data_IF_618663183063
#
_entry.id   IF_618663183063
#
_cell.length_a   1.000
_cell.length_b   1.000
_cell.length_c   1.000
_cell.angle_alpha   90.00
_cell.angle_beta   90.00
_cell.angle_gamma   90.00
#
_symmetry.space_group_name_H-M   'P 1'
#
loop_
_entity.id
_entity.type
_entity.pdbx_description
1 polymer ?
#
# COMPACT_ATOMS: atom_id res chain seq x y z
N UNK A 1 60.18 11.11 61.35
CA UNK A 1 59.27 11.21 60.27
C UNK A 1 58.67 9.63 59.77
N UNK A 2 57.32 9.55 60.29
CA UNK A 2 57.16 8.31 60.31
C UNK A 2 56.63 7.52 59.10
N UNK A 3 57.30 6.55 59.07
CA UNK A 3 56.88 5.18 58.17
C UNK A 3 55.39 4.83 57.71
N UNK A 4 54.55 5.49 58.36
CA UNK A 4 52.81 5.09 58.03
C UNK A 4 52.22 6.27 57.05
N UNK A 5 52.51 7.20 57.21
CA UNK A 5 51.81 8.42 56.17
C UNK A 5 52.03 7.45 54.77
N UNK A 6 53.25 7.62 54.38
CA UNK A 6 54.03 7.43 52.87
C UNK A 6 53.00 6.00 52.43
N UNK A 7 52.54 4.93 52.84
CA UNK A 7 51.31 3.92 52.95
C UNK A 7 50.48 4.51 52.38
N UNK A 8 49.82 5.32 53.47
CA UNK A 8 48.48 5.38 53.10
C UNK A 8 48.26 6.37 51.82
N UNK A 9 49.20 7.61 51.12
CA UNK A 9 48.75 7.95 50.55
C UNK A 9 49.59 7.25 49.02
N UNK A 10 50.33 6.51 49.42
CA UNK A 10 50.89 5.55 48.16
C UNK A 10 49.28 4.96 47.50
N UNK A 11 48.63 4.10 48.33
CA UNK A 11 47.17 3.29 48.31
C UNK A 11 46.33 3.96 47.53
N UNK A 12 46.44 5.42 48.16
CA UNK A 12 45.11 6.21 47.74
C UNK A 12 45.90 6.79 45.80
N UNK A 13 47.07 6.82 45.96
CA UNK A 13 47.27 7.24 44.29
C UNK A 13 46.58 6.16 43.54
N UNK A 14 47.48 4.61 44.03
CA UNK A 14 46.89 3.40 43.06
C UNK A 14 45.27 3.33 43.06
N UNK A 15 44.82 3.52 43.62
CA UNK A 15 43.57 3.35 44.30
C UNK A 15 43.04 4.23 43.37
N UNK A 16 43.07 5.37 42.73
CA UNK A 16 42.99 6.84 42.08
C UNK A 16 43.51 6.25 40.97
N UNK A 17 44.35 5.58 40.51
CA UNK A 17 44.93 5.30 39.03
C UNK A 17 43.76 3.85 38.67
N UNK A 18 43.66 2.92 39.97
CA UNK A 18 42.68 1.83 39.24
C UNK A 18 41.64 2.55 38.71
N UNK A 19 40.63 3.61 39.39
CA UNK A 19 39.86 4.17 39.37
C UNK A 19 39.72 4.80 37.62
N UNK A 20 40.66 5.60 37.83
CA UNK A 20 40.65 6.85 36.43
C UNK A 20 41.26 5.36 35.37
N UNK A 21 41.89 3.96 35.22
CA UNK A 21 41.69 2.77 34.57
C UNK A 21 40.72 2.42 34.29
N UNK A 22 40.24 2.61 35.12
CA UNK A 22 38.77 1.43 35.08
C UNK A 22 37.37 1.92 34.51
N UNK A 23 37.82 3.62 34.56
CA UNK A 23 36.84 4.69 33.63
C UNK A 23 36.93 4.63 32.02
N UNK A 24 38.51 4.62 31.93
CA UNK A 24 39.22 4.61 30.64
C UNK A 24 38.86 3.44 29.93
N UNK A 25 38.82 2.01 30.44
CA UNK A 25 38.35 1.13 29.41
C UNK A 25 36.96 0.90 29.82
N UNK A 26 35.89 1.26 30.73
CA UNK A 26 34.58 1.25 30.38
C UNK A 26 34.15 2.53 29.22
N UNK A 27 34.64 3.41 29.38
CA UNK A 27 34.59 4.31 27.89
C UNK A 27 34.40 3.77 26.82
N UNK A 28 36.03 3.59 26.03
CA UNK A 28 36.25 2.54 25.31
C UNK A 28 35.42 1.10 25.05
N UNK A 29 34.82 0.58 25.91
CA UNK A 29 34.14 -0.39 25.50
C UNK A 29 32.42 -0.06 25.38
N UNK A 30 32.37 1.08 26.15
CA UNK A 30 31.04 1.81 25.81
C UNK A 30 30.65 2.31 24.42
N UNK A 31 31.88 2.87 23.65
CA UNK A 31 32.15 3.28 22.50
C UNK A 31 32.15 2.35 21.22
N UNK A 32 32.50 1.45 21.65
CA UNK A 32 32.75 0.10 20.80
C UNK A 32 31.65 -0.73 20.71
N UNK A 33 30.66 -0.71 21.63
CA UNK A 33 29.27 -0.96 21.78
C UNK A 33 28.58 0.07 20.63
N UNK A 34 28.62 0.72 21.07
CA UNK A 34 27.47 1.98 20.57
C UNK A 34 27.95 2.19 18.78
N UNK A 35 29.44 1.78 18.68
CA UNK A 35 29.76 1.59 17.30
C UNK A 35 28.65 0.44 16.45
N UNK A 36 29.31 -0.59 17.82
CA UNK A 36 29.08 -1.76 16.78
C UNK A 36 27.56 -2.25 16.49
N UNK A 37 26.30 -1.51 17.42
CA UNK A 37 25.51 -1.03 17.28
C UNK A 37 24.44 -0.56 15.87
N UNK A 38 25.45 1.09 15.85
CA UNK A 38 25.14 1.67 14.48
C UNK A 38 24.92 1.08 13.01
N UNK A 39 26.32 -0.14 13.40
CA UNK A 39 26.81 -1.19 11.74
C UNK A 39 25.87 -1.96 12.26
N UNK A 40 25.27 -2.95 12.85
CA UNK A 40 24.31 -3.50 13.20
C UNK A 40 23.15 -2.94 12.56
N UNK A 41 23.03 -1.46 13.02
CA UNK A 41 21.56 -1.23 12.52
C UNK A 41 21.38 -0.40 10.38
N UNK A 42 23.02 -0.01 10.24
CA UNK A 42 23.39 -0.29 8.72
C UNK A 42 23.29 -1.44 8.27
N UNK A 43 23.83 -2.34 8.37
CA UNK A 43 23.32 -3.42 7.89
C UNK A 43 22.26 -4.41 7.90
N UNK A 44 21.31 -3.73 8.73
CA UNK A 44 20.28 -4.21 8.90
C UNK A 44 19.23 -3.43 7.98
N UNK A 45 19.11 -2.06 7.67
CA UNK A 45 18.13 -1.07 6.68
C UNK A 45 19.09 -1.75 5.20
N UNK A 46 20.06 -1.89 4.94
CA UNK A 46 20.76 -2.16 3.71
C UNK A 46 20.12 -4.01 3.22
N UNK A 47 19.91 -4.69 4.23
CA UNK A 47 19.37 -6.15 3.63
C UNK A 47 17.61 -6.22 3.73
N UNK A 48 17.22 -5.13 4.29
CA UNK A 48 15.78 -5.12 4.38
C UNK A 48 15.53 -4.27 3.19
N UNK A 49 16.33 -3.47 2.70
CA UNK A 49 16.05 -2.44 1.53
C UNK A 49 16.11 -3.59 0.45
N UNK A 50 17.22 -4.08 0.22
CA UNK A 50 17.40 -5.23 -0.93
C UNK A 50 16.18 -6.18 -1.15
N UNK A 51 16.08 -7.07 0.06
CA UNK A 51 14.91 -7.85 0.60
C UNK A 51 13.79 -6.90 -0.12
N UNK A 52 13.26 -5.87 0.19
CA UNK A 52 11.62 -5.30 -0.16
C UNK A 52 11.94 -5.14 -2.23
N UNK A 53 13.37 -5.14 -2.74
CA UNK A 53 14.07 -4.86 -4.13
C UNK A 53 13.24 -6.15 -4.62
N UNK A 54 13.70 -6.70 -3.75
CA UNK A 54 14.12 -8.61 -4.47
C UNK A 54 12.49 -8.95 -4.85
N UNK A 55 11.94 -8.35 -3.43
CA UNK A 55 10.31 -8.74 -3.58
C UNK A 55 9.74 -8.56 -4.75
N UNK A 56 9.90 -6.76 -4.88
CA UNK A 56 9.42 -6.46 -6.44
C UNK A 56 9.44 -6.65 -7.53
N UNK A 57 11.01 -7.05 -7.61
CA UNK A 57 11.08 -7.72 -8.70
C UNK A 57 10.52 -9.10 -8.86
N UNK A 58 10.99 -9.76 -8.18
CA UNK A 58 10.46 -11.02 -8.15
C UNK A 58 8.78 -11.15 -8.53
N UNK A 59 7.59 -10.41 -7.97
CA UNK A 59 6.54 -10.36 -8.34
C UNK A 59 6.33 -9.77 -9.33
N UNK A 60 7.19 -8.59 -10.23
CA UNK A 60 7.26 -7.99 -11.58
C UNK A 60 7.11 -9.11 -12.72
N UNK A 61 8.59 -10.16 -12.21
CA UNK A 61 8.71 -11.08 -13.37
C UNK A 61 7.52 -12.60 -13.08
N UNK A 62 7.00 -12.63 -12.10
CA UNK A 62 6.16 -13.78 -11.95
C UNK A 62 4.82 -12.96 -12.48
N UNK A 63 4.09 -11.96 -12.31
CA UNK A 63 3.16 -11.26 -12.83
C UNK A 63 2.91 -11.32 -14.25
N UNK A 64 4.27 -10.71 -15.06
CA UNK A 64 4.44 -11.01 -16.27
C UNK A 64 4.69 -12.73 -16.96
N UNK A 65 5.00 -13.33 -16.55
CA UNK A 65 5.50 -14.35 -16.35
C UNK A 65 4.00 -15.30 -16.79
N UNK A 66 2.74 -14.43 -16.10
CA UNK A 66 1.31 -14.90 -15.52
C UNK A 66 0.81 -14.77 -16.59
N UNK A 67 1.12 -13.52 -17.11
CA UNK A 67 0.34 -12.32 -18.09
C UNK A 67 0.40 -12.88 -19.45
N UNK A 68 1.62 -13.29 -20.04
CA UNK A 68 2.25 -14.01 -21.31
C UNK A 68 1.69 -15.37 -21.72
N UNK A 69 1.46 -16.39 -20.10
CA UNK A 69 0.68 -17.67 -20.31
C UNK A 69 -0.89 -16.97 -20.90
N UNK A 70 -1.42 -15.86 -20.18
CA UNK A 70 -2.69 -15.66 -20.02
C UNK A 70 -3.09 -15.53 -21.44
N UNK A 71 -3.24 -15.79 -22.79
CA UNK A 71 -3.82 -15.34 -23.54
C UNK A 71 -5.06 -14.98 -24.41
N UNK A 72 -5.88 -15.36 -23.90
CA UNK A 72 -7.16 -14.52 -23.81
C UNK A 72 -7.39 -14.00 -22.54
N UNK A 73 -8.99 -12.92 -22.78
CA UNK A 73 -9.52 -11.94 -22.20
C UNK A 73 -10.40 -12.74 -20.71
N UNK A 74 -10.76 -14.42 -21.09
CA UNK A 74 -11.30 -15.00 -20.00
C UNK A 74 -10.38 -15.28 -18.69
N UNK A 75 -8.80 -15.56 -19.18
CA UNK A 75 -7.59 -16.30 -18.73
C UNK A 75 -7.31 -15.13 -17.84
N UNK A 76 -6.87 -14.23 -18.90
CA UNK A 76 -6.26 -12.72 -17.50
C UNK A 76 -7.32 -12.57 -16.46
N UNK A 77 -8.26 -12.39 -16.77
CA UNK A 77 -9.63 -11.41 -15.44
C UNK A 77 -9.55 -13.18 -14.60
N UNK A 78 -8.92 -14.36 -14.69
CA UNK A 78 -9.36 -15.39 -14.13
C UNK A 78 -7.45 -15.35 -13.45
N UNK A 79 -6.53 -15.04 -13.83
CA UNK A 79 -5.49 -14.93 -13.59
C UNK A 79 -5.29 -13.34 -12.29
N UNK A 80 -6.11 -12.37 -12.98
CA UNK A 80 -5.66 -11.04 -12.13
C UNK A 80 -6.58 -11.73 -10.60
N UNK A 81 -7.61 -12.17 -10.88
CA UNK A 81 -8.61 -12.44 -9.34
C UNK A 81 -8.24 -13.67 -8.94
N UNK A 82 -7.35 -14.51 -9.35
CA UNK A 82 -6.24 -15.52 -8.39
C UNK A 82 -5.12 -14.70 -8.34
N UNK A 83 -4.40 -13.60 -8.51
CA UNK A 83 -3.63 -13.18 -8.72
C UNK A 83 -2.56 -13.25 -7.22
N UNK A 84 -3.20 -12.82 -5.97
CA UNK A 84 -2.86 -13.16 -4.78
C UNK A 84 -2.42 -14.13 -4.34
N UNK A 85 -3.40 -15.42 -4.47
CA UNK A 85 -3.23 -16.70 -4.20
C UNK A 85 -1.57 -16.86 -5.17
N UNK A 86 -2.05 -16.75 -6.43
CA UNK A 86 -0.62 -17.22 -7.05
C UNK A 86 0.58 -16.38 -6.79
N UNK A 87 0.75 -15.45 -6.33
CA UNK A 87 2.01 -14.82 -5.55
C UNK A 87 1.90 -15.49 -4.18
N UNK A 88 1.33 -16.09 -3.36
CA UNK A 88 0.99 -16.61 -2.22
C UNK A 88 2.56 -17.02 -2.10
N UNK A 89 3.67 -17.44 -2.62
CA UNK A 89 4.72 -18.62 -2.29
C UNK A 89 5.55 -17.46 -2.50
N UNK A 90 5.33 -15.99 -2.38
CA UNK A 90 6.37 -14.32 -2.75
C UNK A 90 5.95 -13.93 -1.33
N UNK A 91 5.08 -14.54 -0.58
CA UNK A 91 4.60 -13.68 0.84
C UNK A 91 5.60 -13.74 2.01
N UNK A 92 6.52 -14.74 2.31
CA UNK A 92 7.52 -14.83 2.69
C UNK A 92 8.85 -15.57 2.07
N UNK A 93 9.86 -15.48 1.95
CA UNK A 93 10.53 -15.80 0.68
C UNK A 93 12.16 -15.39 1.67
N UNK A 94 12.92 -16.62 2.12
CA UNK A 94 14.48 -16.55 3.09
C UNK A 94 15.50 -16.26 1.84
N UNK A 95 16.27 -15.64 2.30
CA UNK A 95 17.54 -15.15 1.08
C UNK A 95 18.74 -15.48 2.39
N UNK A 96 18.59 -15.97 2.87
CA UNK A 96 19.73 -16.38 4.00
C UNK A 96 20.20 -15.30 4.73
N UNK A 97 20.39 -14.44 4.20
CA UNK A 97 20.69 -13.34 4.79
C UNK A 97 19.75 -12.08 5.38
N UNK A 98 18.45 -12.33 4.69
CA UNK A 98 17.66 -11.33 4.78
C UNK A 98 16.18 -12.41 4.60
N UNK A 99 14.85 -11.27 4.64
CA UNK A 99 14.19 -12.18 4.41
C UNK A 99 12.68 -11.11 3.25
N UNK A 100 11.69 -11.59 2.86
CA UNK A 100 11.30 -10.43 2.24
C UNK A 100 9.92 -10.93 2.03
N UNK A 101 8.67 -10.08 1.64
CA UNK A 101 7.28 -10.38 1.48
C UNK A 101 6.72 -9.60 0.42
N UNK A 102 5.60 -10.09 -0.23
CA UNK A 102 5.10 -9.28 -1.64
C UNK A 102 3.43 -9.28 -1.17
N UNK A 103 3.27 -8.59 -1.13
CA UNK A 103 1.05 -8.49 -1.98
C UNK A 103 1.45 -7.48 -2.37
N UNK A 104 0.23 -7.80 -3.21
CA UNK A 104 -0.38 -7.29 -4.58
C UNK A 104 -2.12 -6.76 -4.65
N UNK A 105 -1.97 -5.01 -4.94
CA UNK A 105 -3.28 -4.68 -4.59
C UNK A 105 -3.52 -4.18 -6.57
N UNK A 106 -4.80 -4.65 -7.16
CA UNK A 106 -5.51 -3.84 -8.04
C UNK A 106 -5.84 -2.30 -7.46
N UNK A 107 -5.06 -1.51 -8.23
CA UNK A 107 -5.68 0.02 -7.91
C UNK A 107 -7.40 0.23 -8.28
N UNK A 108 -7.52 -0.40 -9.39
CA UNK A 108 -8.63 0.36 -10.15
C UNK A 108 -10.15 -0.90 -8.86
N UNK A 109 -9.47 -1.42 -8.23
CA UNK A 109 -10.69 -1.73 -7.21
C UNK A 109 -11.20 -0.76 -6.53
N UNK A 110 -10.59 0.93 -6.45
CA UNK A 110 -10.60 2.07 -5.89
C UNK A 110 -10.66 3.17 -6.73
N UNK A 111 -11.78 4.01 -5.88
CA UNK A 111 -12.04 5.07 -6.53
C UNK A 111 -10.62 6.20 -6.61
N UNK A 112 -10.20 6.72 -7.74
CA UNK A 112 -9.48 7.57 -8.02
C UNK A 112 -10.15 8.81 -7.81
N UNK A 113 -9.67 9.74 -6.65
CA UNK A 113 -10.28 11.41 -5.99
C UNK A 113 -9.98 12.13 -7.22
N UNK A 114 -8.42 12.13 -8.12
CA UNK A 114 -8.20 13.04 -8.69
C UNK A 114 -8.93 12.72 -10.38
N UNK A 115 -9.48 11.65 -10.33
CA UNK A 115 -9.77 11.27 -11.87
C UNK A 115 -11.18 10.63 -11.84
N UNK A 116 -11.69 10.73 -10.92
CA UNK A 116 -13.43 10.13 -10.66
C UNK A 116 -14.33 11.61 -11.06
N UNK A 117 -15.23 11.56 -11.89
CA UNK A 117 -16.24 12.49 -11.63
C UNK A 117 -17.08 12.78 -10.61
N UNK A 118 -17.76 13.79 -10.24
CA UNK A 118 -18.28 14.65 -8.90
C UNK A 118 -19.35 13.33 -8.62
N UNK A 119 -20.27 13.15 -9.47
CA UNK A 119 -21.27 12.09 -9.04
C UNK A 119 -20.86 11.21 -8.32
N UNK A 120 -19.54 10.27 -8.94
CA UNK A 120 -18.91 8.80 -8.33
C UNK A 120 -18.48 9.20 -7.00
N UNK A 121 -18.08 11.01 -6.82
CA UNK A 121 -17.10 11.03 -5.30
C UNK A 121 -18.56 11.48 -4.21
N UNK A 122 -19.63 12.00 -5.01
CA UNK A 122 -20.54 12.34 -3.97
C UNK A 122 -20.94 10.92 -3.76
N UNK A 123 -21.25 9.74 -4.42
CA UNK A 123 -22.26 8.82 -4.20
C UNK A 123 -21.16 7.60 -3.24
N UNK A 124 -19.43 7.91 -3.31
CA UNK A 124 -18.93 7.34 -2.11
C UNK A 124 -19.04 8.31 -0.86
N UNK A 125 -18.93 9.58 -0.45
CA UNK A 125 -18.58 10.11 0.91
C UNK A 125 -20.00 9.95 1.20
N UNK A 126 -21.29 9.92 0.48
CA UNK A 126 -22.73 10.26 1.02
C UNK A 126 -22.62 8.77 1.94
N UNK A 127 -22.25 7.61 1.77
CA UNK A 127 -22.07 6.30 2.09
C UNK A 127 -21.58 6.55 3.76
N UNK A 128 -20.63 7.51 4.47
CA UNK A 128 -20.17 7.92 5.21
C UNK A 128 -20.31 8.89 5.76
N UNK A 129 -20.78 10.22 5.49
CA UNK A 129 -21.38 11.12 5.94
C UNK A 129 -22.50 12.02 5.76
N UNK A 130 -22.79 12.98 6.10
CA UNK A 130 -23.86 13.75 5.47
C UNK A 130 -24.10 14.10 4.12
N UNK A 131 -25.45 14.26 3.34
CA UNK A 131 -25.24 14.98 1.88
C UNK A 131 -24.43 16.10 1.68
N UNK A 132 -24.70 17.31 2.80
CA UNK A 132 -24.32 18.72 2.65
C UNK A 132 -22.55 18.29 2.77
N UNK A 133 -22.64 17.40 4.03
CA UNK A 133 -21.02 17.36 3.86
C UNK A 133 -20.17 16.79 2.86
N UNK A 134 -20.63 16.02 2.00
CA UNK A 134 -20.61 15.02 1.09
C UNK A 134 -20.24 16.29 -0.15
N UNK A 135 -20.78 17.23 -0.17
CA UNK A 135 -21.07 18.26 -1.15
C UNK A 135 -19.65 18.79 -0.95
N UNK A 136 -19.61 19.54 0.05
CA UNK A 136 -18.79 20.64 0.82
C UNK A 136 -16.65 19.48 0.53
N UNK A 137 -16.92 18.03 0.82
CA UNK A 137 -15.55 17.68 1.11
C UNK A 137 -15.13 17.42 -0.81
N UNK A 138 -16.31 16.85 -1.32
CA UNK A 138 -16.08 17.14 -3.38
C UNK A 138 -15.91 18.59 -3.75
N UNK A 139 -15.69 19.19 -3.15
CA UNK A 139 -15.80 20.69 -3.83
C UNK A 139 -14.54 20.82 -3.71
N UNK A 140 -13.93 20.55 -2.16
CA UNK A 140 -12.51 20.84 -1.97
C UNK A 140 -11.35 19.78 -2.54
N UNK A 141 -12.01 18.39 -2.71
CA UNK A 141 -11.04 17.59 -3.63
C UNK A 141 -10.75 18.00 -5.09
N UNK A 142 -11.66 18.98 -5.76
CA UNK A 142 -11.60 19.26 -6.82
C UNK A 142 -10.89 20.63 -6.86
N UNK A 143 -10.84 21.05 -6.23
CA UNK A 143 -9.59 22.37 -5.77
C UNK A 143 -8.40 21.93 -5.32
N UNK A 144 -7.70 21.04 -4.69
CA UNK A 144 -6.71 20.48 -4.40
C UNK A 144 -6.71 18.99 -4.65
N UNK A 145 -6.44 18.82 -6.29
CA UNK A 145 -5.46 17.36 -6.80
C UNK A 145 -4.31 16.63 -5.45
N UNK A 146 -4.37 15.52 -4.92
CA UNK A 146 -3.29 14.95 -4.68
C UNK A 146 -2.66 14.18 -4.82
N UNK A 147 -1.27 14.38 -4.35
CA UNK A 147 -0.40 13.66 -4.78
C UNK A 147 0.21 12.33 -4.02
N UNK A 148 -0.42 12.40 -2.88
CA UNK A 148 -0.34 11.07 -2.25
C UNK A 148 -1.67 10.86 -1.30
N UNK A 149 -2.16 9.45 -1.07
CA UNK A 149 -3.14 9.29 0.02
C UNK A 149 -3.57 9.72 0.99
N UNK A 150 -2.35 9.91 1.53
CA UNK A 150 -2.10 10.18 2.85
C UNK A 150 -2.72 12.07 3.37
N UNK A 151 -2.63 12.81 2.37
CA UNK A 151 -2.80 13.86 1.80
C UNK A 151 -4.77 14.34 2.03
N UNK A 152 -5.55 13.12 2.12
CA UNK A 152 -6.74 13.19 1.91
C UNK A 152 -7.25 13.84 3.60
N UNK A 153 -6.58 14.03 4.49
CA UNK A 153 -6.58 14.25 6.29
C UNK A 153 -6.33 15.92 5.98
N UNK A 154 -5.77 16.41 4.77
CA UNK A 154 -5.18 17.90 5.26
C UNK A 154 -6.51 18.84 4.18
N UNK A 155 -7.45 18.15 3.90
CA UNK A 155 -8.46 18.60 2.88
C UNK A 155 -9.36 19.18 3.76
N UNK A 156 -10.00 20.30 3.67
CA UNK A 156 -10.96 21.10 4.64
C UNK A 156 -12.65 20.19 4.28
N UNK A 157 -13.06 19.32 5.77
CA UNK A 157 -14.25 18.62 5.42
C UNK A 157 -13.52 17.80 5.96
N UNK A 158 -12.54 17.36 5.67
CA UNK A 158 -12.06 15.54 6.07
C UNK A 158 -11.42 15.46 7.26
N UNK A 159 -12.17 15.05 8.62
CA UNK A 159 -11.06 14.64 9.46
C UNK A 159 -10.74 13.45 9.28
N UNK A 160 -9.93 12.57 10.48
CA UNK A 160 -9.19 12.23 10.29
C UNK A 160 -9.77 10.29 10.92
N UNK A 161 -10.99 10.45 11.36
CA UNK A 161 -11.90 9.32 11.02
C UNK A 161 -13.00 9.63 9.61
N UNK A 162 -13.19 10.63 8.51
CA UNK A 162 -13.67 9.87 7.47
C UNK A 162 -12.60 9.43 7.01
N UNK A 163 -10.99 10.08 7.01
CA UNK A 163 -9.68 9.67 5.85
C UNK A 163 -10.12 8.76 5.89
N UNK A 164 -9.25 7.96 7.36
CA UNK A 164 -9.38 6.47 7.80
C UNK A 164 -10.64 5.68 7.26
N UNK A 165 -12.00 6.16 7.44
CA UNK A 165 -13.03 4.97 6.93
C UNK A 165 -13.32 5.10 4.76
N UNK A 166 -12.46 6.40 4.57
CA UNK A 166 -12.75 6.24 3.47
C UNK A 166 -11.39 5.95 2.55
N UNK A 167 -10.32 5.79 3.38
CA UNK A 167 -9.03 4.90 2.77
C UNK A 167 -8.94 3.84 2.19
N UNK A 168 -10.10 2.68 2.33
CA UNK A 168 -9.68 1.28 1.76
C UNK A 168 -10.70 1.72 0.33
N UNK A 169 -11.30 2.68 0.33
CA UNK A 169 -11.95 2.77 -1.31
C UNK A 169 -11.02 3.51 -1.99
N UNK A 170 -10.43 4.09 -1.83
CA UNK A 170 -9.90 5.81 -2.71
C UNK A 170 -8.25 5.06 -3.16
N UNK A 171 -7.96 6.06 -4.08
CA UNK A 171 -6.73 6.10 -4.28
C UNK A 171 -6.58 7.26 -5.29
N UNK A 172 -5.00 7.54 -5.44
CA UNK A 172 -4.33 8.76 -6.45
C UNK A 172 -3.83 8.08 -8.02
N UNK A 173 -3.54 6.60 -7.48
CA UNK A 173 -2.98 6.05 -8.32
C UNK A 173 -3.39 5.61 -9.90
N UNK A 174 -4.99 5.44 -10.18
CA UNK A 174 -5.52 4.91 -10.64
C UNK A 174 -5.48 5.29 -12.65
N UNK A 175 -6.19 4.89 -13.13
CA UNK A 175 -6.77 6.15 -14.55
C UNK A 175 -7.87 6.00 -14.11
N UNK A 176 -8.59 6.25 -12.98
CA UNK A 176 -9.97 6.68 -13.03
C UNK A 176 -11.16 5.65 -13.62
N UNK A 177 -10.39 4.24 -13.62
CA UNK A 177 -11.58 3.33 -14.44
C UNK A 177 -11.72 2.44 -12.80
N UNK A 178 -13.07 2.11 -13.01
CA UNK A 178 -12.94 1.07 -11.72
C UNK A 178 -13.67 -0.69 -12.43
N UNK A 179 -12.80 -1.32 -11.63
CA UNK A 179 -12.65 -2.67 -11.75
C UNK A 179 -14.21 -3.59 -11.67
N UNK A 180 -14.66 -3.91 -12.87
CA UNK A 180 -15.97 -4.62 -11.78
C UNK A 180 -15.44 -6.29 -11.35
N UNK A 181 -14.21 -6.54 -11.76
CA UNK A 181 -14.05 -7.91 -10.81
C UNK A 181 -13.14 -7.75 -9.58
N UNK A 182 -13.15 -6.75 -9.15
CA UNK A 182 -11.92 -6.57 -7.90
C UNK A 182 -12.88 -5.22 -6.54
N UNK A 183 -13.39 -4.64 -7.57
CA UNK A 183 -14.08 -3.09 -6.55
C UNK A 183 -14.81 -3.72 -5.12
N UNK A 184 -14.95 -3.54 -4.22
CA UNK A 184 -16.10 -3.46 -3.62
C UNK A 184 -17.17 -2.75 -3.63
N UNK A 185 -18.37 -3.46 -2.46
CA UNK A 185 -19.58 -2.82 -2.67
C UNK A 185 -19.68 -1.40 -2.62
N UNK A 186 -18.74 -0.78 -1.74
CA UNK A 186 -19.27 0.48 -1.61
C UNK A 186 -18.38 1.60 -2.87
N UNK A 187 -17.66 1.04 -3.50
CA UNK A 187 -17.02 1.62 -4.54
C UNK A 187 -18.19 1.20 -5.77
N UNK A 188 -18.55 -0.01 -6.02
CA UNK A 188 -19.79 0.01 -6.95
C UNK A 188 -20.89 0.83 -6.50
N UNK A 189 -21.63 0.71 -5.63
CA UNK A 189 -22.69 1.62 -5.23
C UNK A 189 -22.22 3.34 -5.26
N UNK A 190 -21.21 3.40 -5.57
CA UNK A 190 -20.50 5.21 -5.47
C UNK A 190 -21.35 5.84 -6.90
N UNK A 191 -20.70 4.54 -8.35
CA UNK A 191 -21.19 4.84 -9.04
C UNK A 191 -22.36 5.45 -9.66
N UNK A 192 -22.35 6.40 -10.63
CA UNK A 192 -23.75 6.86 -11.65
C UNK A 192 -24.68 5.86 -11.66
N UNK A 193 -26.02 5.43 -11.70
CA UNK A 193 -26.37 4.65 -11.92
C UNK A 193 -26.33 2.91 -11.46
N UNK A 194 -25.72 2.37 -10.76
CA UNK A 194 -25.58 1.72 -10.14
C UNK A 194 -26.06 1.71 -8.42
N UNK A 195 -27.04 0.97 -8.20
CA UNK A 195 -27.64 0.81 -6.86
C UNK A 195 -27.04 0.26 -5.86
N UNK A 196 -27.00 0.41 -4.57
CA UNK A 196 -26.49 -0.60 -3.50
C UNK A 196 -26.60 -1.87 -3.89
N UNK A 197 -28.16 -2.34 -3.88
CA UNK A 197 -28.70 -3.38 -4.50
C UNK A 197 -28.33 -4.63 -5.62
N UNK A 198 -27.77 -3.58 -6.78
CA UNK A 198 -27.32 -3.64 -8.29
C UNK A 198 -25.94 -3.99 -7.69
N UNK A 199 -24.69 -3.59 -7.05
CA UNK A 199 -23.78 -3.39 -6.28
C UNK A 199 -23.60 -4.64 -5.47
N UNK A 200 -24.50 -5.06 -4.81
CA UNK A 200 -24.37 -6.37 -4.00
C UNK A 200 -24.91 -7.51 -4.61
N UNK A 201 -25.33 -7.49 -5.71
CA UNK A 201 -25.49 -8.30 -6.37
C UNK A 201 -24.67 -9.02 -7.33
N UNK A 202 -23.78 -8.13 -7.98
CA UNK A 202 -22.32 -7.99 -8.57
C UNK A 202 -20.97 -8.54 -7.49
N UNK A 203 -21.36 -8.20 -6.43
CA UNK A 203 -20.13 -9.44 -5.44
C UNK A 203 -20.63 -10.41 -4.91
N UNK A 204 -21.76 -10.17 -4.81
CA UNK A 204 -22.62 -11.94 -4.29
C UNK A 204 -22.51 -13.17 -5.55
N UNK A 205 -22.36 -12.40 -7.06
CA UNK A 205 -21.52 -13.45 -8.30
C UNK A 205 -20.80 -13.70 -8.43
N UNK A 206 -19.76 -12.68 -8.13
CA UNK A 206 -18.65 -12.99 -7.71
C UNK A 206 -17.55 -14.14 -6.69
N UNK A 207 -18.29 -13.99 -5.58
CA UNK A 207 -18.44 -15.29 -4.75
C UNK A 207 -18.89 -16.34 -4.89
N UNK A 208 -19.80 -16.47 -5.85
CA UNK A 208 -20.24 -18.08 -6.61
C UNK A 208 -19.32 -18.16 -7.95
N UNK A 209 -18.47 -17.70 -7.75
CA UNK A 209 -17.14 -17.69 -8.77
C UNK A 209 -17.22 -16.98 -9.77
N UNK A 210 -18.27 -16.11 -10.63
CA UNK A 210 -18.71 -15.52 -11.93
C UNK A 210 -17.94 -14.37 -12.23
N UNK A 211 -17.03 -14.40 -13.66
CA UNK A 211 -16.65 -13.68 -14.36
C UNK A 211 -17.16 -12.63 -14.96
N UNK A 212 -16.58 -11.60 -15.13
CA UNK A 212 -17.49 -10.64 -15.84
C UNK A 212 -16.60 -10.00 -17.06
N UNK A 213 -17.27 -10.53 -17.82
CA UNK A 213 -16.36 -10.18 -19.19
C UNK A 213 -16.47 -8.80 -19.95
N UNK A 214 -17.62 -8.42 -19.66
CA UNK A 214 -18.25 -7.11 -20.34
C UNK A 214 -18.64 -6.17 -19.30
N UNK A 215 -18.98 -5.04 -19.32
CA UNK A 215 -19.16 -3.25 -18.38
C UNK A 215 -20.46 -3.32 -18.62
N UNK A 216 -21.42 -3.84 -19.63
CA UNK A 216 -22.81 -3.49 -19.81
C UNK A 216 -23.16 -4.82 -18.94
N UNK A 217 -22.79 -5.95 -19.09
CA UNK A 217 -24.13 -6.97 -19.01
C UNK A 217 -23.51 -7.35 -17.16
N UNK A 218 -22.74 -7.05 -15.94
CA UNK A 218 -22.91 -7.29 -14.71
C UNK A 218 -24.13 -6.59 -14.03
N UNK A 219 -25.22 -5.94 -14.72
CA UNK A 219 -25.75 -4.46 -14.23
C UNK A 219 -27.28 -4.88 -14.66
N UNK A 220 -27.43 -5.74 -15.31
CA UNK A 220 -28.37 -5.81 -15.96
C UNK A 220 -28.93 -5.50 -17.66
N UNK A 221 -30.62 -4.94 -18.11
CA UNK A 221 -30.45 -4.12 -18.42
C UNK A 221 -30.72 -3.15 -17.33
N UNK A 222 -29.87 -1.65 -17.42
CA UNK A 222 -30.26 -0.51 -16.72
C UNK A 222 -31.65 -0.12 -16.66
N UNK A 223 -32.14 -0.81 -15.79
CA UNK A 223 -33.97 -0.83 -15.85
C UNK A 223 -34.60 0.74 -16.44
N UNK A 224 -35.05 0.43 -17.24
CA UNK A 224 -36.15 1.78 -17.99
C UNK A 224 -36.83 3.01 -17.11
N UNK A 225 -36.12 4.18 -16.95
CA UNK A 225 -37.06 5.52 -17.24
C UNK A 225 -36.86 5.70 -18.40
N UNK A 226 -37.99 5.63 -19.08
CA UNK A 226 -38.24 6.73 -19.98
C UNK A 226 -38.74 7.85 -19.81
N UNK A 227 -38.06 8.77 -19.44
CA UNK A 227 -37.87 10.45 -19.32
C UNK A 227 -36.68 10.77 -18.73
N UNK A 228 -36.23 11.74 -19.54
CA UNK A 228 -34.86 13.10 -19.39
C UNK A 228 -34.30 12.62 -17.95
N UNK A 229 -34.07 11.88 -17.95
CA UNK A 229 -32.18 11.69 -16.83
C UNK A 229 -31.11 12.91 -17.73
N UNK A 230 -30.97 13.49 -17.05
CA UNK A 230 -30.03 14.61 -17.82
C UNK A 230 -28.69 14.15 -17.86
N UNK A 231 -28.05 13.85 -19.30
CA UNK A 231 -27.10 12.85 -19.52
C UNK A 231 -25.74 12.70 -18.44
N UNK A 232 -26.24 12.31 -17.57
CA UNK A 232 -25.05 11.44 -16.84
C UNK A 232 -24.04 10.64 -17.13
N UNK A 233 -22.62 11.52 -17.36
CA UNK A 233 -21.53 10.28 -17.73
C UNK A 233 -21.57 8.99 -17.36
N UNK A 234 -21.49 8.05 -18.05
CA UNK A 234 -21.44 6.55 -18.17
C UNK A 234 -20.40 6.27 -17.33
N UNK A 235 -20.42 5.77 -16.29
CA UNK A 235 -19.33 5.24 -15.25
C UNK A 235 -18.21 4.43 -16.39
N UNK A 236 -16.60 4.78 -15.69
CA UNK A 236 -15.60 4.37 -16.22
C UNK A 236 -15.31 3.17 -16.11
N UNK A 237 -15.93 1.60 -16.64
CA UNK A 237 -15.69 0.82 -16.08
C UNK A 237 -14.66 -0.15 -16.99
N UNK A 238 -14.12 -0.96 -16.16
CA UNK A 238 -13.10 -1.98 -16.41
C UNK A 238 -13.43 -3.41 -15.99
N UNK A 239 -12.36 -4.50 -16.85
CA UNK A 239 -12.68 -5.97 -16.11
C UNK A 239 -11.13 -6.61 -16.21
N UNK A 240 -10.44 -5.79 -15.90
CA UNK A 240 -9.16 -6.12 -15.30
C UNK A 240 -8.78 -4.98 -15.30
N UNK A 241 -7.65 -4.92 -14.09
CA UNK A 241 -6.44 -3.68 -13.59
C UNK A 241 -5.69 -3.18 -14.89
N UNK A 242 -6.01 -1.58 -15.20
CA UNK A 242 -4.67 -1.13 -16.11
C UNK A 242 -3.88 -0.58 -15.34
N UNK A 243 -4.14 -0.71 -13.37
CA UNK A 243 -2.91 -0.47 -12.63
C UNK A 243 -2.86 -1.13 -11.36
N UNK A 244 -1.94 -1.40 -10.79
CA UNK A 244 -1.54 -2.25 -10.00
C UNK A 244 -0.64 -1.87 -8.85
N UNK A 245 -0.44 -1.87 -7.71
CA UNK A 245 0.28 -1.97 -6.84
C UNK A 245 0.51 -2.80 -5.97
N UNK A 246 1.93 -3.05 -6.32
CA UNK A 246 3.41 -4.12 -6.13
C UNK A 246 3.77 -3.48 -4.50
N UNK A 247 3.46 -4.25 -3.18
CA UNK A 247 4.16 -3.75 -1.72
C UNK A 247 5.26 -4.92 -1.56
N UNK A 248 6.81 -4.44 -1.66
CA UNK A 248 7.46 -5.49 -0.97
C UNK A 248 8.63 -5.12 0.37
N UNK A 249 7.88 -6.03 0.86
CA UNK A 249 8.70 -5.36 2.44
C UNK A 249 9.95 -6.80 2.29
N UNK A 250 11.14 -5.79 2.93
CA UNK A 250 12.30 -7.00 3.55
C UNK A 250 12.39 -6.59 4.85
N UNK A 251 13.16 -7.42 5.25
CA UNK A 251 13.52 -7.49 7.35
C UNK A 251 14.65 -8.37 6.90
N UNK A 252 15.69 -8.57 8.20
CA UNK A 252 16.31 -9.13 8.43
C UNK A 252 16.02 -9.93 9.75
N UNK A 253 15.87 -11.13 9.97
CA UNK A 253 15.76 -12.09 11.39
C UNK A 253 16.38 -11.18 12.29
N UNK A 254 15.82 -11.82 13.84
CA UNK A 254 16.49 -10.86 14.72
C UNK A 254 16.41 -9.41 14.79
N UNK A 255 15.86 -8.56 14.12
CA UNK A 255 16.02 -7.27 13.87
C UNK A 255 14.56 -6.85 13.75
N UNK A 256 14.44 -5.54 14.25
CA UNK A 256 13.51 -4.69 14.60
C UNK A 256 12.71 -4.04 12.93
N UNK A 257 13.56 -3.87 12.53
CA UNK A 257 13.73 -2.84 11.01
C UNK A 257 13.34 -3.42 10.31
N UNK A 258 12.08 -3.04 9.50
CA UNK A 258 11.52 -3.86 8.17
C UNK A 258 11.32 -2.32 7.17
N UNK A 259 11.94 -2.75 5.96
CA UNK A 259 11.88 -1.76 5.12
C UNK A 259 10.89 -2.04 3.64
N UNK A 260 9.31 -1.44 3.34
CA UNK A 260 8.96 -1.24 2.98
C UNK A 260 8.96 -0.78 1.36
N UNK A 261 8.22 -0.85 0.06
CA UNK A 261 8.87 -0.34 -1.18
C UNK A 261 7.45 -0.69 -1.37
N UNK A 262 6.83 0.09 -2.76
CA UNK A 262 5.70 0.73 -2.61
C UNK A 262 5.80 0.60 -4.48
N UNK A 263 5.34 0.09 -5.61
CA UNK A 263 5.70 0.38 -6.33
C UNK A 263 4.51 0.04 -7.46
N UNK A 264 3.93 1.37 -8.27
CA UNK A 264 2.91 1.61 -9.02
C UNK A 264 3.14 1.24 -10.31
N UNK A 265 2.63 0.00 -11.05
CA UNK A 265 2.66 -0.43 -12.36
C UNK A 265 1.38 -0.32 -13.22
N UNK A 266 1.66 0.55 -14.76
CA UNK A 266 0.31 0.00 -15.56
C UNK A 266 0.60 -1.02 -16.07
N UNK A 267 -0.50 -2.15 -16.65
CA UNK A 267 -0.41 -2.77 -17.23
C UNK A 267 -0.49 -2.67 -18.37
N UNK A 268 0.24 -2.84 -19.46
CA UNK A 268 0.31 -2.83 -20.93
C UNK A 268 0.82 -4.32 -21.72
N UNK A 269 -0.77 -4.85 -21.98
CA UNK A 269 -0.40 -5.89 -22.29
C UNK A 269 0.02 -6.82 -21.55
N UNK A 270 1.24 -7.42 -21.53
CA UNK A 270 1.60 -8.49 -20.90
C UNK A 270 2.79 -8.23 -20.17
N UNK A 271 3.17 -6.76 -19.87
CA UNK A 271 3.94 -6.03 -19.51
C UNK A 271 3.79 -5.40 -18.37
N UNK A 272 4.23 -4.88 -16.92
CA UNK A 272 4.21 -3.77 -16.08
C UNK A 272 5.13 -2.65 -16.49
N UNK A 273 5.09 -1.74 -16.29
CA UNK A 273 5.41 -0.26 -17.15
C UNK A 273 5.81 0.79 -15.50
N UNK A 274 6.18 0.80 -14.85
CA UNK A 274 6.93 1.40 -13.65
C UNK A 274 6.19 3.27 -13.64
N UNK A 275 5.05 3.26 -12.84
CA UNK A 275 4.83 4.53 -12.82
C UNK A 275 4.97 5.50 -11.80
N UNK A 276 5.18 5.04 -10.38
CA UNK A 276 5.74 5.63 -9.13
C UNK A 276 6.26 4.79 -8.06
N UNK A 277 7.11 5.29 -7.34
CA UNK A 277 7.70 4.35 -6.97
C UNK A 277 8.07 5.46 -5.74
N UNK A 278 7.81 4.44 -4.02
CA UNK A 278 8.00 5.11 -2.56
C UNK A 278 8.40 3.94 -2.04
N UNK A 279 9.39 4.15 -0.99
CA UNK A 279 10.35 3.57 0.37
C UNK A 279 10.11 4.14 1.56
N UNK A 280 9.75 3.57 2.53
CA UNK A 280 10.22 3.95 3.62
C UNK A 280 10.56 2.92 4.78
N UNK A 281 11.26 3.20 5.79
CA UNK A 281 11.61 2.26 6.95
C UNK A 281 9.98 2.36 8.00
N UNK A 282 9.89 0.79 8.00
CA UNK A 282 8.93 0.62 9.26
C UNK A 282 9.53 0.09 10.68
#
# INVERSE_FOLDING_TARGET
MKRGDRRGVALIFVLWLLVLLGAIVAEVASQARSEAEILSSLRSRTIARYGAESGILAATVRIEALLDSARSLPERITTFRELAARLAPLTDVDLGSGRFGVAVVDLNARIDVNRADEATLQGLFRQFTTDSHAEEVVAALKQAPLNRLGELAYIPGIDDSLALAVAPYVTVWSDGSVNINSAPEPVLAALPGISSAMARSVVRRRETGEVFMTTTGPFGPLGGTSGQVASVPAPRLAVIPSRLLIVGRGWQDGHPLTHEIQAVYAVVGVRLVLRAWQERDL
#
